data_IF_862572214055
#
_entry.id   IF_862572214055
#
_cell.length_a   1.000
_cell.length_b   1.000
_cell.length_c   1.000
_cell.angle_alpha   90.00
_cell.angle_beta   90.00
_cell.angle_gamma   90.00
#
_symmetry.space_group_name_H-M   'P 1'
#
loop_
_entity.id
_entity.type
_entity.pdbx_description
1 polymer ?
#
# COMPACT_ATOMS: atom_id res chain seq x y z
N UNK A 1 6.22 9.37 23.91
CA UNK A 1 5.48 7.58 23.92
C UNK A 1 4.43 7.96 23.01
N UNK A 2 4.31 6.37 21.72
CA UNK A 2 3.68 6.06 20.89
C UNK A 2 2.73 4.78 21.63
N UNK A 3 1.56 4.93 21.95
CA UNK A 3 0.55 3.73 22.48
C UNK A 3 0.66 2.82 21.20
N UNK A 4 0.41 1.66 21.64
CA UNK A 4 0.54 0.52 20.55
C UNK A 4 -1.05 0.26 20.32
N UNK A 5 -1.57 0.23 19.39
CA UNK A 5 -3.04 0.13 18.96
C UNK A 5 -3.47 -1.47 18.43
N UNK A 6 -3.56 -2.66 18.53
CA UNK A 6 -3.90 -3.41 18.03
C UNK A 6 -5.15 -3.81 17.36
N UNK A 7 -5.72 -3.52 17.51
CA UNK A 7 -7.40 -3.82 17.38
C UNK A 7 -7.73 -2.91 15.85
N UNK A 8 -7.26 -1.32 16.25
CA UNK A 8 -7.35 -0.50 14.64
C UNK A 8 -6.10 -1.32 13.84
N UNK A 9 -5.12 -1.99 13.54
CA UNK A 9 -4.37 -2.10 13.40
C UNK A 9 -4.75 -3.40 12.35
N UNK A 10 -5.62 -4.42 12.85
CA UNK A 10 -6.34 -5.83 12.83
C UNK A 10 -7.39 -5.59 11.68
N UNK A 11 -7.90 -4.37 12.07
CA UNK A 11 -9.48 -3.77 11.18
C UNK A 11 -8.77 -3.43 10.08
N UNK A 12 -7.94 -2.36 9.85
CA UNK A 12 -7.08 -1.85 8.90
C UNK A 12 -6.72 -2.50 7.95
N UNK A 13 -5.91 -3.66 8.57
CA UNK A 13 -5.71 -5.30 7.85
C UNK A 13 -6.56 -5.78 6.99
N UNK A 14 -7.81 -6.00 7.53
CA UNK A 14 -9.01 -6.53 6.68
C UNK A 14 -9.61 -5.28 5.69
N UNK A 15 -9.48 -3.99 6.06
CA UNK A 15 -10.18 -3.14 5.13
C UNK A 15 -9.11 -3.16 3.84
N UNK A 16 -7.78 -3.67 4.16
CA UNK A 16 -7.15 -3.47 3.28
C UNK A 16 -7.18 -4.73 2.22
N UNK A 17 -7.59 -5.58 2.37
CA UNK A 17 -7.99 -7.06 1.63
C UNK A 17 -9.11 -6.80 1.00
N UNK A 18 -10.21 -6.20 0.71
CA UNK A 18 -11.29 -5.85 0.02
C UNK A 18 -11.31 -5.47 -1.12
N UNK A 19 -10.46 -3.84 -0.98
CA UNK A 19 -9.72 -3.21 -2.30
C UNK A 19 -8.94 -4.01 -3.07
N UNK A 20 -7.78 -4.58 -2.83
CA UNK A 20 -7.06 -5.68 -3.29
C UNK A 20 -7.73 -6.67 -4.08
N UNK A 21 -8.93 -6.91 -3.52
CA UNK A 21 -9.91 -8.57 -4.37
C UNK A 21 -10.85 -7.48 -5.25
N UNK A 22 -11.55 -6.38 -4.43
CA UNK A 22 -12.58 -5.93 -6.13
C UNK A 22 -11.60 -5.23 -6.68
N UNK A 23 -10.20 -4.88 -6.80
CA UNK A 23 -9.38 -4.40 -8.16
C UNK A 23 -9.31 -5.64 -8.99
N UNK A 24 -8.80 -6.89 -8.34
CA UNK A 24 -9.11 -7.71 -9.33
C UNK A 24 -10.00 -8.96 -9.81
N UNK A 25 -11.34 -8.73 -9.44
CA UNK A 25 -12.11 -8.96 -10.03
C UNK A 25 -12.76 -8.11 -11.01
N UNK A 26 -12.98 -6.70 -10.25
CA UNK A 26 -13.67 -5.70 -11.48
C UNK A 26 -12.90 -5.12 -12.95
N UNK A 27 -11.45 -5.33 -12.94
CA UNK A 27 -10.98 -4.70 -13.78
C UNK A 27 -9.85 -5.95 -14.22
N UNK A 28 -9.57 -6.96 -13.43
CA UNK A 28 -8.33 -8.05 -13.71
C UNK A 28 -7.20 -7.62 -13.29
N UNK A 29 -6.92 -6.78 -12.44
CA UNK A 29 -5.15 -5.78 -12.11
C UNK A 29 -5.26 -6.60 -10.94
N UNK A 30 -4.26 -6.61 -10.82
CA UNK A 30 -3.19 -7.15 -9.54
C UNK A 30 -3.09 -5.52 -8.45
N UNK A 31 -3.41 -5.54 -7.62
CA UNK A 31 -3.32 -4.01 -6.98
C UNK A 31 -1.85 -4.04 -6.57
N UNK A 32 -1.12 -3.13 -7.28
CA UNK A 32 0.46 -2.55 -6.80
C UNK A 32 0.25 -0.98 -7.45
N UNK A 33 0.90 -0.69 -5.75
CA UNK A 33 0.98 0.88 -5.48
C UNK A 33 2.35 1.82 -6.52
N UNK A 34 3.66 1.02 -6.54
CA UNK A 34 4.84 1.05 -7.01
C UNK A 34 4.10 1.26 -9.12
N UNK A 35 3.60 -0.57 -9.35
CA UNK A 35 3.11 0.26 -10.49
C UNK A 35 2.12 0.72 -10.71
N UNK A 36 0.87 1.24 -10.66
CA UNK A 36 0.28 2.71 -10.18
C UNK A 36 0.93 4.05 -11.02
N UNK A 37 2.15 4.18 -9.38
CA UNK A 37 2.60 5.15 -9.76
C UNK A 37 3.22 5.19 -10.88
N UNK A 38 4.50 4.12 -11.24
CA UNK A 38 5.30 4.65 -12.76
C UNK A 38 4.48 4.22 -13.87
N UNK A 39 3.16 3.53 -13.78
CA UNK A 39 1.84 3.94 -14.98
C UNK A 39 1.54 5.20 -15.30
N UNK A 40 1.60 5.96 -13.83
CA UNK A 40 0.96 6.99 -13.73
C UNK A 40 1.54 7.84 -14.76
N UNK A 41 2.78 7.82 -14.19
CA UNK A 41 3.59 8.70 -15.12
C UNK A 41 4.07 8.76 -16.65
N UNK A 42 3.69 7.11 -16.57
CA UNK A 42 3.83 7.20 -18.27
C UNK A 42 2.25 7.49 -19.22
N UNK A 43 1.44 7.65 -18.38
CA UNK A 43 -0.18 8.56 -18.84
C UNK A 43 -1.00 7.39 -18.47
N UNK A 44 -0.71 6.05 -17.89
CA UNK A 44 -2.09 5.12 -18.16
C UNK A 44 -3.00 6.17 -17.42
N UNK A 45 -4.45 6.24 -18.01
CA UNK A 45 -5.51 6.73 -17.18
C UNK A 45 -5.97 5.85 -15.59
N UNK A 46 -6.07 4.39 -15.56
CA UNK A 46 -6.77 3.66 -14.39
C UNK A 46 -5.19 3.71 -13.35
N UNK A 47 -4.29 3.99 -13.83
CA UNK A 47 -3.53 4.37 -12.96
C UNK A 47 -3.03 5.36 -12.33
N UNK A 48 -3.02 6.58 -13.78
CA UNK A 48 -3.63 8.09 -12.52
C UNK A 48 -4.87 7.66 -11.76
N UNK A 49 -5.75 7.64 -12.53
CA UNK A 49 -6.72 7.14 -11.68
C UNK A 49 -6.73 6.24 -9.70
N UNK A 50 -6.01 5.29 -10.13
CA UNK A 50 -5.78 5.20 -8.55
C UNK A 50 -4.87 5.71 -8.01
N UNK A 51 -3.81 5.94 -8.31
CA UNK A 51 -2.84 7.26 -7.27
C UNK A 51 -3.56 8.42 -7.06
N UNK A 52 -4.68 9.05 -7.85
CA UNK A 52 -5.65 9.89 -7.48
C UNK A 52 -6.32 9.44 -6.57
N UNK A 53 -6.63 8.07 -6.19
CA UNK A 53 -7.90 7.85 -5.11
C UNK A 53 -6.60 7.68 -4.24
N UNK A 54 -5.86 6.96 -3.87
CA UNK A 54 -4.58 7.20 -3.05
C UNK A 54 -4.67 8.64 -2.24
N UNK A 55 -4.36 9.78 -3.43
CA UNK A 55 -4.29 10.89 -2.56
C UNK A 55 -4.91 11.19 -2.18
N UNK A 56 -6.55 11.26 -2.87
CA UNK A 56 -7.47 11.74 -2.15
C UNK A 56 -8.30 10.54 -0.88
N UNK A 57 -7.68 10.00 -1.02
CA UNK A 57 -8.34 8.92 0.41
C UNK A 57 -7.28 9.99 1.79
N UNK A 58 -6.08 10.23 1.16
CA UNK A 58 -5.19 10.52 2.72
C UNK A 58 -6.03 12.02 3.10
N UNK A 59 -6.57 12.77 1.49
CA UNK A 59 -7.24 14.16 2.12
C UNK A 59 -7.82 13.65 2.63
N UNK A 60 -8.90 13.17 2.43
CA UNK A 60 -10.48 12.59 3.32
C UNK A 60 -9.64 12.46 4.64
N UNK A 61 -9.03 11.82 4.95
CA UNK A 61 -8.38 10.83 5.96
C UNK A 61 -7.92 12.24 7.02
N UNK A 62 -7.02 12.99 6.54
CA UNK A 62 -6.40 14.53 7.05
C UNK A 62 -7.82 15.48 7.09
N UNK A 63 -8.59 15.41 6.70
CA UNK A 63 -10.46 16.01 7.03
C UNK A 63 -10.76 15.83 7.91
N UNK A 64 -10.86 13.96 7.79
CA UNK A 64 -11.67 13.43 9.23
C UNK A 64 -10.83 13.67 10.96
N UNK A 65 -9.44 13.66 10.12
CA UNK A 65 -8.68 13.84 11.46
C UNK A 65 -8.44 14.97 11.85
N UNK A 66 -8.89 16.09 11.46
CA UNK A 66 -8.22 17.75 11.24
C UNK A 66 -6.69 17.86 11.64
N UNK A 67 -5.99 16.53 11.28
CA UNK A 67 -4.56 16.51 11.23
C UNK A 67 -3.38 16.34 10.51
N UNK A 68 -2.37 16.82 10.21
CA UNK A 68 -1.29 16.00 8.82
C UNK A 68 -0.84 14.68 9.19
N UNK A 69 0.20 14.24 8.47
CA UNK A 69 0.82 13.00 9.07
C UNK A 69 1.89 13.86 10.29
N UNK A 70 2.44 12.56 10.98
CA UNK A 70 3.25 13.27 11.97
C UNK A 70 5.13 13.77 11.23
N UNK A 71 5.64 14.54 11.87
CA UNK A 71 6.69 14.88 11.33
C UNK A 71 7.69 13.46 11.70
N UNK A 72 8.35 13.15 11.19
CA UNK A 72 9.45 12.09 11.19
C UNK A 72 10.65 12.83 11.12
N UNK A 73 11.49 12.68 12.35
CA UNK A 73 12.77 13.08 11.89
C UNK A 73 13.65 12.98 11.59
N UNK A 74 13.86 12.94 9.88
CA UNK A 74 14.44 12.31 9.29
C UNK A 74 15.18 13.78 8.50
N UNK A 75 16.67 13.77 8.48
CA UNK A 75 17.37 14.71 7.60
C UNK A 75 16.99 14.68 6.24
N UNK A 76 17.25 15.93 5.43
CA UNK A 76 16.41 16.01 4.06
C UNK A 76 17.37 14.84 2.86
N UNK A 77 18.80 14.83 3.64
CA UNK A 77 19.92 13.91 2.67
C UNK A 77 19.15 12.25 2.90
N UNK A 78 19.16 12.03 4.10
CA UNK A 78 18.41 10.70 4.75
C UNK A 78 17.00 10.41 3.95
N UNK A 79 16.03 11.09 4.25
CA UNK A 79 14.66 11.00 2.74
C UNK A 79 14.67 10.72 1.70
N UNK A 80 15.64 11.98 1.07
CA UNK A 80 16.14 11.91 -0.39
C UNK A 80 16.77 10.53 -0.58
N UNK A 81 17.80 9.64 0.35
CA UNK A 81 18.07 9.00 -0.11
C UNK A 81 17.55 7.40 0.31
N UNK A 82 16.57 7.28 0.89
CA UNK A 82 15.65 6.64 1.21
C UNK A 82 15.01 6.46 0.25
N UNK A 83 14.18 7.39 -0.44
CA UNK A 83 13.17 7.40 -1.71
C UNK A 83 13.62 7.08 -2.68
N UNK A 84 15.27 6.74 -2.81
CA UNK A 84 15.75 6.82 -4.40
C UNK A 84 16.05 5.27 -4.15
N UNK A 85 16.38 4.73 -2.93
CA UNK A 85 16.64 3.29 -2.32
C UNK A 85 14.91 2.66 -2.75
N UNK A 86 14.20 2.83 -2.60
CA UNK A 86 12.76 2.44 -2.64
C UNK A 86 12.32 2.45 -3.87
N UNK A 87 12.70 3.76 -4.59
CA UNK A 87 12.67 3.73 -6.17
C UNK A 87 12.97 2.80 -6.62
N UNK A 88 14.56 2.59 -6.70
CA UNK A 88 15.43 1.47 -7.77
C UNK A 88 15.24 0.26 -7.38
N UNK A 89 14.70 -0.20 -5.74
CA UNK A 89 14.50 -1.00 -5.22
C UNK A 89 12.55 -1.71 -5.31
N UNK A 90 12.10 -0.89 -5.78
CA UNK A 90 10.74 -1.56 -6.20
C UNK A 90 10.50 -1.65 -7.90
N UNK A 91 11.73 -0.64 -8.40
CA UNK A 91 11.54 -1.13 -10.35
C UNK A 91 12.20 -2.49 -10.28
N UNK A 92 13.07 -2.76 -9.44
CA UNK A 92 13.81 -3.94 -9.94
C UNK A 92 13.27 -5.39 -9.58
N UNK A 93 12.65 -5.02 -8.44
CA UNK A 93 11.70 -6.28 -8.33
C UNK A 93 10.70 -6.11 -8.85
N UNK A 94 10.28 -5.39 -9.35
CA UNK A 94 9.05 -5.49 -10.00
C UNK A 94 7.45 -5.08 -9.55
N UNK A 95 7.74 -4.63 -8.47
CA UNK A 95 6.64 -4.52 -6.69
C UNK A 95 7.11 -3.98 -5.76
N UNK A 96 6.24 -3.47 -4.80
CA UNK A 96 6.17 -3.60 -3.49
C UNK A 96 5.90 -4.05 -2.31
N UNK A 97 5.54 -3.71 -1.13
CA UNK A 97 5.04 -4.70 -0.22
C UNK A 97 3.93 -4.63 -0.74
N UNK A 98 2.39 -3.99 -1.43
CA UNK A 98 1.28 -4.19 -1.66
C UNK A 98 1.20 -5.37 -2.23
N UNK A 99 2.27 -4.92 -3.67
CA UNK A 99 2.28 -6.20 -4.67
C UNK A 99 2.36 -7.54 -4.91
N UNK A 100 4.15 -7.49 -3.33
CA UNK A 100 4.16 -8.92 -2.95
C UNK A 100 4.28 -9.39 -1.61
N UNK A 101 3.86 -8.44 -0.65
CA UNK A 101 3.58 -8.90 0.48
C UNK A 101 1.94 -9.40 0.55
N UNK A 102 1.01 -8.23 0.35
CA UNK A 102 -0.23 -8.68 0.18
C UNK A 102 -0.83 -9.56 -0.93
N UNK A 103 -0.75 -8.97 -2.03
CA UNK A 103 -1.48 -9.75 -3.38
C UNK A 103 -0.24 -10.93 -3.43
N UNK A 104 0.74 -11.06 -3.19
CA UNK A 104 1.69 -11.80 -3.79
C UNK A 104 2.23 -13.39 -2.85
N UNK A 105 1.86 -13.10 -1.77
CA UNK A 105 1.84 -13.97 -0.96
C UNK A 105 0.61 -14.46 -0.99
N UNK A 106 -0.58 -13.92 -0.76
CA UNK A 106 -1.85 -14.73 -0.99
C UNK A 106 -2.02 -15.51 -2.27
N UNK A 107 -0.97 -15.64 -3.28
CA UNK A 107 -1.09 -16.28 -4.91
C UNK A 107 0.06 -17.31 -4.36
N UNK A 108 0.86 -17.55 -3.31
CA UNK A 108 1.90 -18.71 -2.91
C UNK A 108 2.95 -18.47 -4.42
N UNK A 109 2.92 -17.21 -4.30
CA UNK A 109 4.13 -17.04 -5.08
C UNK A 109 5.81 -17.00 -4.76
N UNK A 110 6.32 -18.34 -5.27
CA UNK A 110 7.77 -18.20 -4.80
C UNK A 110 8.60 -16.85 -5.10
N UNK A 111 8.33 -16.41 -6.30
CA UNK A 111 9.03 -14.96 -6.42
C UNK A 111 8.49 -13.94 -5.36
N UNK A 112 7.35 -13.48 -4.77
CA UNK A 112 6.63 -12.70 -3.98
C UNK A 112 7.26 -13.25 -2.83
N UNK A 113 7.08 -14.36 -2.35
CA UNK A 113 8.05 -14.74 -1.06
C UNK A 113 9.33 -14.39 -0.90
N UNK A 114 10.09 -14.91 -1.60
CA UNK A 114 11.53 -14.80 -1.74
C UNK A 114 12.14 -13.11 -1.91
N UNK A 115 11.08 -12.31 -2.42
CA UNK A 115 11.27 -11.00 -2.61
C UNK A 115 10.83 -10.30 -0.84
N UNK A 116 9.53 -11.05 -0.13
CA UNK A 116 9.17 -10.23 0.81
C UNK A 116 9.96 -10.65 1.94
N UNK A 117 10.63 -12.13 1.98
CA UNK A 117 11.61 -12.33 2.88
C UNK A 117 12.91 -11.86 2.96
N UNK A 118 13.38 -11.23 1.91
CA UNK A 118 14.76 -10.68 1.25
C UNK A 118 14.25 -9.42 1.85
N UNK A 119 13.42 -8.24 1.38
CA UNK A 119 13.54 -7.05 1.83
C UNK A 119 12.98 -6.76 3.05
N UNK A 120 12.03 -7.53 3.43
CA UNK A 120 11.79 -7.42 5.36
C UNK A 120 13.05 -7.81 6.23
N UNK A 121 13.85 -8.77 5.75
CA UNK A 121 15.13 -9.13 6.72
C UNK A 121 16.19 -7.93 6.48
N UNK A 122 15.83 -7.02 5.26
CA UNK A 122 17.26 -5.98 5.06
C UNK A 122 16.79 -4.82 5.96
N UNK A 123 15.10 -4.31 6.11
CA UNK A 123 14.23 -3.76 6.45
C UNK A 123 14.68 -3.84 8.33
N UNK A 124 14.60 -4.91 8.58
CA UNK A 124 15.60 -5.10 10.07
C UNK A 124 16.64 -4.97 10.46
N UNK A 125 17.37 -5.17 9.42
CA UNK A 125 18.79 -4.76 9.83
C UNK A 125 19.08 -3.86 9.71
N UNK A 126 18.43 -2.48 8.66
CA UNK A 126 18.87 -1.68 8.52
C UNK A 126 18.64 -0.79 9.68
N UNK A 127 16.69 -0.83 10.15
CA UNK A 127 16.03 -0.16 11.22
C UNK A 127 16.84 -0.98 12.98
N UNK A 128 17.42 -1.91 12.71
CA UNK A 128 18.13 -2.24 14.03
C UNK A 128 19.89 -1.38 14.36
N UNK A 129 20.04 -1.08 13.00
CA UNK A 129 21.68 -0.08 13.17
C UNK A 129 21.27 0.79 13.09
N UNK A 130 20.34 2.02 12.90
CA UNK A 130 20.30 3.33 12.04
C UNK A 130 19.16 4.00 13.79
N UNK A 131 18.29 2.87 14.29
CA UNK A 131 16.86 3.49 14.99
C UNK A 131 17.32 2.72 16.10
N UNK A 132 18.13 2.42 17.02
CA UNK A 132 18.75 1.27 18.47
C UNK A 132 18.34 2.78 18.99
N UNK A 133 18.66 3.89 18.98
CA UNK A 133 18.30 4.42 20.37
C UNK A 133 16.54 4.92 20.40
N UNK A 134 15.71 4.52 19.38
CA UNK A 134 14.43 4.20 20.06
C UNK A 134 13.66 4.65 21.11
N UNK A 135 13.12 5.13 22.05
CA UNK A 135 12.30 5.13 23.18
C UNK A 135 11.30 3.88 23.09
N UNK A 136 11.01 3.48 24.86
CA UNK A 136 10.03 2.51 25.14
C UNK A 136 8.90 2.93 23.83
N UNK A 137 7.79 1.66 23.78
CA UNK A 137 6.73 1.43 23.50
C UNK A 137 5.80 1.30 24.95
N UNK A 138 5.42 2.17 25.51
CA UNK A 138 4.31 1.95 26.10
C UNK A 138 3.00 1.53 26.25
N UNK A 139 2.16 0.10 26.47
CA UNK A 139 0.99 0.03 26.64
C UNK A 139 0.26 -0.04 25.05
N UNK A 140 -0.58 -1.30 25.14
CA UNK A 140 -1.37 -1.81 24.38
C UNK A 140 -2.54 -1.80 24.86
N UNK A 141 -3.40 -0.70 23.97
CA UNK A 141 -4.66 0.13 23.90
C UNK A 141 -5.39 -0.42 23.03
N UNK A 142 -6.61 -1.07 23.13
CA UNK A 142 -7.35 -2.13 22.75
C UNK A 142 -8.76 -1.12 21.96
N UNK A 143 -8.63 0.32 22.56
CA UNK A 143 -9.97 1.17 21.93
C UNK A 143 -9.38 1.80 20.71
N UNK A 144 -10.59 2.03 20.46
CA UNK A 144 -10.66 3.09 19.43
C UNK A 144 -11.06 4.53 19.16
N UNK A 145 -10.37 5.48 19.13
CA UNK A 145 -10.51 6.85 18.80
C UNK A 145 -11.74 7.17 17.80
N UNK A 146 -12.23 8.00 18.34
CA UNK A 146 -13.68 8.87 17.12
C UNK A 146 -12.77 8.91 15.84
N UNK A 147 -12.01 9.65 15.34
CA UNK A 147 -11.54 9.68 14.20
C UNK A 147 -11.50 8.02 13.14
N UNK A 148 -10.50 7.26 14.51
CA UNK A 148 -10.72 5.61 13.67
C UNK A 148 -12.05 5.13 12.70
N UNK A 149 -12.94 5.61 14.11
CA UNK A 149 -14.78 5.13 14.62
C UNK A 149 -15.38 5.27 12.55
N UNK A 150 -14.61 6.63 12.87
CA UNK A 150 -15.45 7.37 11.49
C UNK A 150 -14.63 6.69 9.82
N UNK A 151 -13.80 7.09 10.66
CA UNK A 151 -12.85 6.52 8.62
C UNK A 151 -13.01 5.05 8.91
N UNK A 152 -13.50 4.32 9.59
CA UNK A 152 -14.06 2.60 9.41
C UNK A 152 -15.40 3.07 8.90
N UNK A 153 -16.68 3.83 9.15
CA UNK A 153 -17.72 3.75 8.60
C UNK A 153 -17.58 4.70 7.59
N UNK A 154 -16.55 5.33 6.97
CA UNK A 154 -16.53 5.82 5.68
C UNK A 154 -16.23 4.83 5.01
N UNK A 155 -15.65 3.71 4.99
CA UNK A 155 -14.84 2.96 4.49
C UNK A 155 -16.16 1.61 3.58
N UNK A 156 -17.02 1.62 4.24
CA UNK A 156 -18.31 1.35 3.97
C UNK A 156 -18.76 2.01 2.62
N UNK A 157 -18.50 3.08 2.09
CA UNK A 157 -18.93 3.61 1.13
C UNK A 157 -18.19 3.32 -0.35
N UNK A 158 -16.96 3.86 -0.57
CA UNK A 158 -16.28 2.83 -1.70
C UNK A 158 -16.52 1.90 -1.62
N UNK A 159 -16.82 0.73 -0.67
CA UNK A 159 -16.97 -1.04 -0.22
C UNK A 159 -18.32 -0.91 -1.31
N UNK A 160 -19.43 -0.03 -1.12
CA UNK A 160 -20.65 -0.42 -1.48
C UNK A 160 -20.48 0.19 -3.30
N UNK A 161 -19.85 0.60 -3.41
CA UNK A 161 -19.69 0.99 -5.01
C UNK A 161 -18.74 0.39 -5.76
N UNK A 162 -17.70 -0.76 -5.00
CA UNK A 162 -17.09 -1.65 -5.42
C UNK A 162 -18.41 -2.87 -5.39
N UNK A 163 -19.31 -3.05 -4.47
CA UNK A 163 -19.86 -4.17 -4.96
C UNK A 163 -21.09 -3.96 -5.58
N UNK A 164 -21.52 -2.49 -5.75
CA UNK A 164 -23.01 -1.87 -6.63
C UNK A 164 -21.99 -2.42 -7.90
N UNK A 165 -20.36 -2.16 -8.73
CA UNK A 165 -20.02 -2.32 -9.71
C UNK A 165 -20.01 -3.52 -10.14
N UNK A 166 -19.67 -4.77 -8.88
CA UNK A 166 -19.77 -6.11 -8.85
C UNK A 166 -21.04 -6.62 -9.42
N UNK A 167 -22.12 -6.42 -8.79
CA UNK A 167 -23.12 -6.79 -9.23
C UNK A 167 -24.06 -6.25 -10.76
N UNK A 168 -23.84 -4.88 -10.79
CA UNK A 168 -24.79 -4.57 -11.99
C UNK A 168 -24.22 -4.31 -12.83
N UNK A 169 -22.65 -4.14 -13.01
CA UNK A 169 -21.82 -3.72 -13.92
C UNK A 169 -22.43 -5.31 -15.19
N UNK A 170 -22.36 -4.58 -16.24
CA UNK A 170 -22.74 -5.26 -17.60
C UNK A 170 -21.40 -6.21 -18.06
N UNK A 171 -21.16 -7.36 -17.37
CA UNK A 171 -20.18 -8.23 -17.60
C UNK A 171 -19.97 -8.92 -19.09
N UNK A 172 -18.64 -8.20 -19.67
CA UNK A 172 -18.43 -8.13 -21.24
C UNK A 172 -17.23 -9.10 -20.83
N UNK A 173 -17.66 -10.32 -21.37
CA UNK A 173 -16.16 -11.21 -22.14
C UNK A 173 -15.59 -10.70 -23.25
N UNK A 174 -14.28 -10.54 -23.17
CA UNK A 174 -13.74 -10.57 -24.30
C UNK A 174 -13.74 -9.17 -25.09
N UNK A 175 -13.95 -8.13 -24.63
CA UNK A 175 -13.54 -6.29 -25.42
C UNK A 175 -11.65 -6.26 -24.97
N UNK A 176 -11.15 -6.55 -26.57
CA UNK A 176 -9.83 -5.73 -26.18
C UNK A 176 -9.71 -4.79 -25.83
N UNK A 177 -8.68 -4.00 -25.36
CA UNK A 177 -8.84 -2.68 -24.61
C UNK A 177 -9.38 -1.64 -25.72
N UNK A 178 -8.62 -1.63 -26.32
CA UNK A 178 -8.80 -0.74 -27.94
C UNK A 178 -9.94 -0.40 -28.35
N UNK A 179 -11.38 -1.59 -27.95
CA UNK A 179 -12.94 -1.57 -28.61
C UNK A 179 -13.94 -1.23 -27.76
N UNK A 180 -13.16 -0.88 -26.59
CA UNK A 180 -13.85 -1.34 -25.34
C UNK A 180 -15.13 0.12 -25.05
N UNK A 181 -16.33 -0.17 -24.91
CA UNK A 181 -17.48 0.93 -25.08
C UNK A 181 -17.07 2.08 -23.95
N UNK A 182 -17.41 3.65 -24.20
CA UNK A 182 -17.06 4.55 -23.36
C UNK A 182 -17.32 4.66 -21.73
N UNK A 183 -18.31 3.85 -21.92
CA UNK A 183 -19.19 3.37 -20.43
C UNK A 183 -18.24 2.61 -19.50
N UNK A 184 -18.18 1.56 -20.06
CA UNK A 184 -16.99 0.42 -19.23
C UNK A 184 -15.38 0.99 -19.27
N UNK A 185 -15.28 1.65 -19.95
CA UNK A 185 -13.50 3.05 -19.64
C UNK A 185 -14.11 3.63 -18.69
N UNK A 186 -14.89 4.40 -18.59
CA UNK A 186 -15.21 5.21 -16.87
C UNK A 186 -15.90 4.10 -15.79
N UNK A 187 -16.38 3.25 -15.74
CA UNK A 187 -16.59 2.07 -14.86
C UNK A 187 -15.35 1.60 -14.27
N UNK A 188 -14.58 1.21 -15.18
CA UNK A 188 -12.73 1.03 -15.04
C UNK A 188 -12.37 1.97 -14.08
N UNK A 189 -12.07 2.91 -14.43
CA UNK A 189 -11.87 4.27 -13.72
C UNK A 189 -12.23 4.85 -12.30
N UNK A 190 -13.72 4.92 -12.34
CA UNK A 190 -14.54 4.67 -11.12
C UNK A 190 -13.92 3.59 -9.86
N UNK A 191 -13.80 2.26 -10.82
CA UNK A 191 -13.03 1.27 -9.75
C UNK A 191 -11.91 1.02 -9.17
N UNK A 192 -11.15 2.04 -10.14
CA UNK A 192 -9.70 2.09 -9.93
C UNK A 192 -9.43 3.26 -8.87
N UNK A 193 -10.45 4.12 -9.13
CA UNK A 193 -10.19 4.91 -7.74
C UNK A 193 -10.84 5.02 -6.13
N UNK A 194 -12.12 3.96 -6.69
CA UNK A 194 -12.77 3.69 -5.38
C UNK A 194 -11.93 2.76 -4.62
N UNK A 195 -11.48 1.79 -5.40
CA UNK A 195 -10.58 0.74 -4.54
C UNK A 195 -9.37 1.40 -4.08
N UNK A 196 -8.72 2.29 -4.92
CA UNK A 196 -7.61 2.82 -4.35
C UNK A 196 -7.79 3.97 -3.01
N UNK A 197 -8.79 5.05 -3.23
CA UNK A 197 -9.34 5.47 -2.46
C UNK A 197 -9.58 4.72 -0.82
N UNK A 198 -10.39 3.50 -0.86
CA UNK A 198 -11.05 2.86 0.15
C UNK A 198 -8.98 1.79 0.90
N UNK A 199 -8.68 1.92 -0.15
CA UNK A 199 -7.10 1.49 0.34
C UNK A 199 -6.48 2.37 1.56
N UNK A 200 -6.40 3.31 0.85
CA UNK A 200 -5.75 4.78 1.43
C UNK A 200 -6.26 5.15 2.62
N UNK A 201 -7.97 4.80 3.12
CA UNK A 201 -8.53 4.62 4.35
C UNK A 201 -8.20 3.82 4.99
N UNK A 202 -7.99 2.16 4.36
CA UNK A 202 -7.18 1.28 5.07
C UNK A 202 -5.88 1.54 5.69
N UNK A 203 -4.56 2.13 5.10
CA UNK A 203 -3.45 2.13 5.15
C UNK A 203 -3.72 3.30 6.22
N UNK A 204 -4.27 4.39 6.53
CA UNK A 204 -4.76 5.31 7.51
C UNK A 204 -4.98 4.12 8.99
N UNK A 205 -6.01 3.99 9.01
CA UNK A 205 -6.41 3.29 10.01
C UNK A 205 -5.35 1.64 10.38
N UNK A 206 -4.90 1.34 9.37
CA UNK A 206 -3.60 0.40 9.96
C UNK A 206 -2.52 1.31 10.66
N UNK A 207 -2.37 2.71 11.00
CA UNK A 207 -1.40 3.19 11.11
C UNK A 207 -0.20 2.68 10.00
N UNK A 208 -0.18 2.29 9.10
CA UNK A 208 1.00 2.48 8.08
C UNK A 208 1.47 3.38 7.37
N UNK A 209 0.55 4.71 7.74
CA UNK A 209 0.73 5.99 7.13
C UNK A 209 1.25 6.58 8.02
N UNK A 210 2.31 5.89 9.29
CA UNK A 210 2.88 6.37 10.32
C UNK A 210 4.36 5.98 10.54
N UNK A 211 5.65 6.40 10.17
CA UNK A 211 6.67 6.06 9.76
C UNK A 211 6.92 5.58 11.13
N UNK A 212 7.72 5.72 11.87
CA UNK A 212 7.41 5.21 13.79
C UNK A 212 7.69 4.04 13.71
N UNK A 213 5.71 4.01 13.80
CA UNK A 213 5.69 2.37 13.79
C UNK A 213 5.84 1.30 13.30
N UNK A 214 5.89 2.02 11.56
CA UNK A 214 6.83 1.13 10.40
C UNK A 214 8.16 0.29 11.03
N UNK A 215 9.27 1.38 11.36
CA UNK A 215 10.70 1.31 11.87
C UNK A 215 10.28 0.82 13.88
N UNK A 216 9.64 1.03 14.30
CA UNK A 216 9.37 0.56 15.76
C UNK A 216 9.18 -1.28 15.31
N UNK A 217 8.36 -1.50 14.34
CA UNK A 217 8.00 -2.72 14.27
C UNK A 217 9.33 -3.46 13.85
N UNK A 218 9.98 -3.17 12.67
CA UNK A 218 11.23 -3.50 12.12
C UNK A 218 12.53 -3.77 13.39
N UNK A 219 12.02 -2.99 14.38
CA UNK A 219 13.32 -3.44 16.07
C UNK A 219 12.74 -4.95 16.24
N UNK A 220 11.88 -5.64 15.47
CA UNK A 220 11.05 -6.90 16.20
C UNK A 220 11.13 -6.94 18.13
N UNK A 221 10.84 -7.86 18.02
CA UNK A 221 10.49 -8.04 20.41
C UNK A 221 12.31 -8.13 20.67
N UNK A 222 13.39 -8.11 20.09
CA UNK A 222 14.83 -7.97 20.70
C UNK A 222 14.87 -6.54 20.80
N UNK A 223 14.19 -5.28 20.84
CA UNK A 223 14.35 -4.34 21.58
C UNK A 223 12.97 -3.79 21.89
N UNK A 224 13.32 -3.24 23.63
CA UNK A 224 12.16 -2.59 23.83
C UNK A 224 11.49 -1.63 23.24
N UNK A 225 11.47 -0.70 22.27
CA UNK A 225 11.21 0.37 21.67
C UNK A 225 9.98 -0.55 20.35
N UNK A 226 10.29 -2.26 20.49
CA UNK A 226 9.14 -2.79 19.52
C UNK A 226 7.42 -2.55 19.89
N UNK A 227 6.87 -2.31 18.06
CA UNK A 227 5.37 -2.09 18.25
C UNK A 227 5.00 -3.37 17.86
N UNK A 228 4.15 -3.98 18.53
CA UNK A 228 3.31 -5.37 17.93
C UNK A 228 2.50 -5.07 16.72
N UNK A 229 1.81 -4.00 17.15
CA UNK A 229 0.74 -3.61 16.36
C UNK A 229 0.12 -3.44 14.69
N UNK A 230 1.53 -3.79 13.78
CA UNK A 230 1.58 -4.10 12.62
C UNK A 230 1.49 -5.61 12.56
N UNK A 231 2.06 -6.28 13.38
CA UNK A 231 2.00 -7.76 13.49
C UNK A 231 0.19 -8.72 13.14
N UNK A 232 -0.58 -7.72 14.22
CA UNK A 232 -2.28 -7.61 13.99
C UNK A 232 -2.64 -7.32 12.62
N UNK A 233 -2.00 -6.05 12.16
CA UNK A 233 -2.15 -5.67 10.48
C UNK A 233 -2.14 -6.81 9.82
N UNK A 234 -0.82 -7.60 9.50
CA UNK A 234 -0.44 -8.65 8.67
C UNK A 234 -1.88 -9.74 9.35
N UNK A 235 -1.72 -10.51 10.45
CA UNK A 235 -2.84 -11.27 10.67
C UNK A 235 -4.37 -11.20 9.96
N UNK A 236 -4.53 -9.61 10.11
CA UNK A 236 -6.07 -9.22 9.42
C UNK A 236 -6.03 -9.25 8.18
N UNK A 237 -4.69 -8.76 7.37
CA UNK A 237 -4.75 -8.51 5.50
C UNK A 237 -4.05 -10.17 5.59
N UNK A 238 -3.28 -10.81 5.69
CA UNK A 238 -3.15 -11.92 4.62
C UNK A 238 -4.07 -13.18 4.69
N UNK A 239 -4.91 -13.54 5.63
CA UNK A 239 -5.33 -14.71 5.98
C UNK A 239 -6.69 -14.08 5.02
N UNK A 240 -6.90 -13.07 5.03
CA UNK A 240 -8.55 -13.03 4.44
C UNK A 240 -8.00 -12.83 2.69
N UNK A 241 -7.05 -11.89 2.62
CA UNK A 241 -6.42 -12.09 0.95
C UNK A 241 -5.95 -13.51 0.86
N UNK A 242 -5.72 -14.23 1.06
CA UNK A 242 -5.13 -15.49 0.96
C UNK A 242 -6.79 -16.47 0.65
N UNK A 243 -7.57 -16.23 1.30
CA UNK A 243 -8.79 -16.78 1.10
C UNK A 243 -10.11 -16.12 0.24
N UNK A 244 -9.89 -14.77 0.11
CA UNK A 244 -10.26 -14.33 -1.18
C UNK A 244 -9.88 -14.62 -2.83
N UNK A 245 -8.84 -14.80 -2.60
CA UNK A 245 -7.36 -14.84 -3.96
C UNK A 245 -7.43 -16.67 -4.10
N UNK A 246 -7.90 -17.33 -2.93
CA UNK A 246 -8.42 -18.80 -3.47
C UNK A 246 -9.82 -19.07 -3.57
N UNK A 247 -10.93 -18.32 -3.30
CA UNK A 247 -11.40 -18.28 -4.00
C UNK A 247 -12.22 -18.25 -5.72
N UNK A 248 -11.26 -16.47 -5.77
CA UNK A 248 -10.97 -16.27 -7.65
C UNK A 248 -10.01 -17.27 -7.93
N UNK A 249 -10.63 -18.41 -8.53
CA UNK A 249 -9.69 -19.60 -9.12
C UNK A 249 -9.10 -19.07 -10.84
N UNK A 250 -8.95 -18.41 -10.89
CA UNK A 250 -7.87 -18.21 -12.35
C UNK A 250 -8.74 -18.59 -13.75
N UNK A 251 -9.98 -18.66 -13.09
CA UNK A 251 -10.83 -18.97 -14.71
C UNK A 251 -12.11 -17.73 -14.92
N UNK A 252 -12.23 -16.72 -14.00
CA UNK A 252 -13.03 -15.67 -13.95
C UNK A 252 -12.29 -14.91 -15.19
N UNK A 253 -13.43 -13.99 -15.51
CA UNK A 253 -12.82 -12.67 -16.71
C UNK A 253 -13.07 -11.69 -15.42
N UNK A 254 -12.77 -11.15 -15.79
CA UNK A 254 -13.07 -9.26 -14.65
C UNK A 254 -13.94 -8.97 -15.48
N UNK A 255 -15.10 -8.32 -14.74
CA UNK A 255 -16.42 -8.10 -14.62
C UNK A 255 -16.47 -6.78 -15.82
N UNK A 256 -15.37 -5.97 -15.84
CA UNK A 256 -15.38 -4.78 -16.51
C UNK A 256 -14.47 -4.79 -17.63
N UNK A 257 -13.92 -6.23 -17.95
CA UNK A 257 -13.52 -6.01 -19.25
C UNK A 257 -11.78 -6.76 -19.02
N UNK A 258 -10.93 -6.42 -20.17
CA UNK A 258 -9.70 -6.58 -20.24
C UNK A 258 -8.99 -7.95 -19.52
N UNK A 259 -8.15 -7.74 -19.99
CA UNK A 259 -6.82 -9.00 -19.51
C UNK A 259 -6.61 -8.93 -17.89
N UNK A 260 -7.19 -10.69 -17.56
CA UNK A 260 -6.70 -11.07 -16.16
C UNK A 260 -5.19 -11.16 -16.16
N UNK A 261 -4.32 -10.13 -15.53
CA UNK A 261 -2.83 -9.74 -15.56
C UNK A 261 -2.94 -9.87 -14.24
N UNK A 262 -3.08 -10.92 -13.69
CA UNK A 262 -2.68 -11.95 -12.56
C UNK A 262 -1.06 -12.47 -13.61
N UNK A 263 -0.23 -12.53 -12.51
CA UNK A 263 1.48 -13.01 -13.15
C UNK A 263 0.51 -14.21 -12.71
N UNK A 264 1.24 -15.52 -13.46
CA UNK A 264 1.11 -16.91 -13.45
C UNK A 264 2.39 -17.49 -12.31
N UNK A 265 3.44 -16.90 -12.67
CA UNK A 265 4.69 -17.57 -11.96
C UNK A 265 5.95 -16.17 -12.17
N UNK A 266 6.59 -16.52 -11.68
CA UNK A 266 8.30 -15.90 -12.22
C UNK A 266 9.41 -16.53 -11.45
N UNK A 267 10.50 -16.30 -12.36
CA UNK A 267 11.53 -16.30 -11.75
C UNK A 267 12.27 -15.74 -10.70
N UNK A 268 13.34 -16.38 -9.85
CA UNK A 268 13.92 -15.76 -8.89
C UNK A 268 15.11 -15.41 -9.05
N UNK A 269 15.33 -14.44 -9.56
CA UNK A 269 16.57 -13.66 -10.28
C UNK A 269 17.60 -12.80 -9.65
N UNK A 270 18.48 -12.36 -9.51
CA UNK A 270 19.72 -11.72 -8.84
C UNK A 270 19.09 -9.93 -9.01
N UNK A 271 18.24 -10.20 -10.16
CA UNK A 271 18.00 -8.64 -10.02
C UNK A 271 16.74 -8.63 -9.21
N UNK A 272 15.81 -9.43 -8.62
CA UNK A 272 14.98 -9.20 -7.72
C UNK A 272 14.99 -9.73 -6.55
N UNK A 273 16.22 -10.70 -5.98
CA UNK A 273 16.82 -10.28 -5.08
C UNK A 273 17.71 -8.98 -4.12
N UNK A 274 18.78 -8.41 -5.65
CA UNK A 274 18.98 -7.04 -4.89
C UNK A 274 17.94 -5.91 -4.92
N UNK A 275 16.67 -6.00 -5.63
CA UNK A 275 15.97 -4.76 -6.12
C UNK A 275 15.17 -5.06 -4.03
N UNK A 276 14.66 -5.97 -4.65
CA UNK A 276 14.62 -6.13 -2.94
C UNK A 276 15.12 -5.84 -1.75
N UNK A 277 16.24 -6.22 -1.47
CA UNK A 277 17.41 -5.94 -0.58
C UNK A 277 17.35 -3.87 -0.80
N UNK A 278 17.38 -3.13 -1.74
CA UNK A 278 17.60 -1.99 -1.92
C UNK A 278 16.22 -1.51 -1.27
N UNK A 279 14.99 -1.98 -2.05
CA UNK A 279 13.66 -1.68 -1.48
C UNK A 279 13.76 -1.65 0.41
N UNK A 280 13.99 -2.92 1.00
CA UNK A 280 14.59 -2.91 2.41
C UNK A 280 15.03 -1.94 3.19
N UNK A 281 16.50 -2.09 2.92
CA UNK A 281 17.34 -0.50 3.13
C UNK A 281 16.57 0.62 3.24
N UNK A 282 15.99 0.95 2.32
CA UNK A 282 15.33 2.65 2.37
C UNK A 282 14.10 2.49 3.05
N UNK A 283 13.34 1.36 3.08
CA UNK A 283 12.17 1.12 4.08
C UNK A 283 12.60 1.33 5.69
N UNK A 284 14.04 0.49 5.73
CA UNK A 284 14.14 0.38 7.09
C UNK A 284 14.68 1.74 7.63
N UNK A 285 15.58 2.44 6.92
CA UNK A 285 16.24 4.29 6.76
C UNK A 285 14.69 4.81 7.51
N UNK A 286 13.99 4.54 6.59
CA UNK A 286 13.03 5.88 6.98
C UNK A 286 11.11 5.55 7.39
N UNK A 287 11.05 4.03 7.15
CA UNK A 287 9.94 3.75 7.57
C UNK A 287 8.88 3.62 6.33
N UNK A 288 8.77 4.56 5.51
CA UNK A 288 8.02 4.62 4.24
C UNK A 288 8.00 4.08 3.07
N UNK A 289 6.73 3.67 2.73
CA UNK A 289 6.41 2.90 2.01
C UNK A 289 5.57 3.98 0.55
N UNK A 290 5.61 3.80 -0.70
CA UNK A 290 5.12 4.50 -1.87
C UNK A 290 4.02 4.64 -1.95
N UNK A 291 2.73 3.81 -1.06
CA UNK A 291 1.61 3.75 -0.44
C UNK A 291 0.87 4.82 0.59
N UNK A 292 1.80 4.48 1.70
CA UNK A 292 1.78 5.65 2.99
C UNK A 292 2.49 6.95 2.71
N UNK A 293 3.52 6.88 1.48
CA UNK A 293 3.82 8.29 1.22
C UNK A 293 2.39 9.23 0.37
N UNK A 294 2.20 8.75 -0.36
CA UNK A 294 0.72 8.67 -1.04
C UNK A 294 -0.19 9.78 -0.02
N UNK A 295 -0.60 8.53 0.59
CA UNK A 295 -1.43 8.77 1.52
C UNK A 295 -1.53 10.06 2.79
N UNK A 296 0.10 10.23 2.61
CA UNK A 296 0.53 11.24 3.82
C UNK A 296 0.53 12.63 2.81
N UNK A 297 0.91 12.73 1.93
CA UNK A 297 0.88 13.49 0.68
C UNK A 297 -0.57 14.08 1.11
N UNK A 298 -1.26 13.19 0.52
CA UNK A 298 -3.14 14.08 0.71
C UNK A 298 -3.53 14.41 2.08
N UNK A 299 -2.89 13.85 2.96
CA UNK A 299 -3.08 14.34 4.30
C UNK A 299 -2.60 15.68 4.61
N UNK A 300 -1.33 15.69 4.37
CA UNK A 300 -0.58 17.19 4.70
C UNK A 300 -1.42 18.27 3.52
N UNK A 301 -1.78 18.53 2.60
CA UNK A 301 -2.29 18.90 1.54
C UNK A 301 -3.85 19.15 2.33
N UNK A 302 -4.02 18.28 2.62
CA UNK A 302 -5.96 18.59 3.55
C UNK A 302 -5.50 19.67 5.00
N UNK A 303 -4.73 18.77 5.36
CA UNK A 303 -4.41 19.97 6.73
C UNK A 303 -3.76 21.18 6.82
N UNK A 304 -3.22 21.63 5.67
CA UNK A 304 -2.38 22.66 5.27
C UNK A 304 -0.90 22.72 5.95
N UNK A 305 -0.63 21.69 6.35
CA UNK A 305 0.50 21.17 6.83
C UNK A 305 1.85 21.33 5.68
N UNK A 306 3.07 21.17 6.41
CA UNK A 306 4.25 20.94 5.32
C UNK A 306 4.08 19.91 4.43
N UNK A 307 3.74 20.36 3.37
CA UNK A 307 3.95 18.68 1.75
C UNK A 307 4.95 18.13 1.89
N UNK A 308 6.29 19.32 1.92
CA UNK A 308 7.84 19.16 1.33
C UNK A 308 8.23 18.23 1.58
N UNK A 309 8.20 17.21 2.78
CA UNK A 309 9.03 16.34 2.54
C UNK A 309 8.25 14.94 2.15
N UNK A 310 7.01 15.55 2.21
CA UNK A 310 6.50 14.26 1.18
C UNK A 310 6.11 14.16 -0.37
N UNK A 311 6.60 15.57 -0.74
CA UNK A 311 7.30 15.94 -2.03
C UNK A 311 8.14 15.20 -2.60
N UNK A 312 9.12 15.83 -2.12
CA UNK A 312 10.72 14.98 -2.15
C UNK A 312 11.23 13.86 -1.84
N UNK A 313 10.36 13.41 -1.17
CA UNK A 313 10.56 11.99 -0.84
C UNK A 313 9.80 11.26 -2.12
N UNK A 314 8.72 11.80 -2.46
CA UNK A 314 8.12 11.00 -3.58
C UNK A 314 8.58 11.29 -5.40
N UNK A 315 9.47 12.26 -5.25
CA UNK A 315 10.04 12.74 -5.85
C UNK A 315 11.07 11.59 -6.48
N UNK A 316 11.90 11.91 -5.23
CA UNK A 316 13.26 10.30 -5.23
C UNK A 316 13.21 9.25 -5.54
N UNK A 317 11.73 8.46 -5.05
CA UNK A 317 10.85 7.34 -5.61
C UNK A 317 10.46 7.43 -6.68
N UNK A 318 10.49 8.41 -7.47
CA UNK A 318 10.25 8.58 -8.85
C UNK A 318 11.86 8.78 -9.76
N UNK A 319 12.57 9.52 -9.24
CA UNK A 319 14.11 9.33 -9.78
C UNK A 319 14.86 8.42 -9.71
N UNK A 320 14.57 7.14 -8.43
CA UNK A 320 15.19 6.04 -8.14
C UNK A 320 14.68 4.94 -9.18
N UNK A 321 13.26 5.10 -9.15
CA UNK A 321 12.23 4.21 -10.39
C UNK A 321 12.98 4.31 -11.74
N UNK A 322 13.25 5.47 -12.12
CA UNK A 322 13.72 5.63 -13.56
C UNK A 322 15.50 5.38 -13.83
N UNK A 323 16.21 5.50 -12.93
CA UNK A 323 17.63 5.42 -12.76
C UNK A 323 18.18 3.01 -13.28
N UNK A 324 16.71 2.57 -12.90
CA UNK A 324 16.55 1.13 -12.52
C UNK A 324 16.14 0.28 -13.68
#
# INVERSE_FOLDING_TARGET
>A
MSTSRPLQSFLGGLGLSLPVHALLLLNGNVFGISGFLHRAVRGNKEAVASASGLLLGGMFAGLVEGAGPRSFPLTFPALILSGLLVGLGTKMANGCTSGHMIAGISRFSVRSITATATFFSTGVMTARFLHSNSLPTQFLDWSLTGPEKALLAFQIVPLLVSAFLYIFAPTQADTANRDQPPILRALRLVASLSTSFEFALALRLSNLTEPIRVVTFLLLPFHAAFDPSLAFLAIGALPLTILLYQFARGSEKPRLGGPWSVPKGGEVDMRLVAGAALFGVGWGLSGFCPGPGMVNLGRALASRSDPLPMITWLAAVAAGGCLA
#
